data_IF_337696663562
#
_entry.id   IF_337696663562
#
_cell.length_a   1.000
_cell.length_b   1.000
_cell.length_c   1.000
_cell.angle_alpha   90.00
_cell.angle_beta   90.00
_cell.angle_gamma   90.00
#
_symmetry.space_group_name_H-M   'P 1'
#
loop_
_entity.id
_entity.type
_entity.pdbx_description
1 polymer ?
#
# COMPACT_ATOMS: atom_id res chain seq x y z
N UNK A 1 14.59 -37.77 7.79
CA UNK A 1 14.66 -37.44 9.37
C UNK A 1 13.08 -37.52 9.62
N UNK A 2 12.02 -38.40 9.87
CA UNK A 2 10.50 -38.52 9.81
C UNK A 2 9.82 -37.34 11.02
N UNK A 3 9.60 -35.83 10.81
CA UNK A 3 9.41 -35.57 12.18
C UNK A 3 7.72 -35.99 12.56
N UNK A 4 7.81 -36.68 12.92
CA UNK A 4 6.12 -36.80 13.47
C UNK A 4 5.94 -36.12 14.54
N UNK A 5 5.01 -34.94 14.35
CA UNK A 5 4.44 -33.77 14.95
C UNK A 5 3.49 -34.69 15.32
N UNK A 6 3.55 -34.97 16.92
CA UNK A 6 2.98 -36.08 17.88
C UNK A 6 1.33 -35.37 18.28
N UNK A 7 1.57 -34.00 18.28
CA UNK A 7 0.20 -33.26 18.40
C UNK A 7 -0.17 -32.28 16.76
N UNK A 8 -1.64 -32.44 16.36
CA UNK A 8 -2.08 -31.79 15.68
C UNK A 8 -1.30 -30.25 16.37
N UNK A 9 -0.71 -29.34 15.07
CA UNK A 9 -1.03 -27.90 15.58
C UNK A 9 -2.32 -27.19 15.74
N UNK A 10 -3.25 -26.98 16.24
CA UNK A 10 -4.28 -26.56 17.14
C UNK A 10 -4.39 -25.21 16.37
N UNK A 11 -4.31 -25.52 15.09
CA UNK A 11 -4.55 -23.80 14.52
C UNK A 11 -6.00 -23.62 14.44
N UNK A 12 -6.91 -22.67 15.13
CA UNK A 12 -8.15 -22.49 14.94
C UNK A 12 -8.70 -21.65 13.66
N UNK A 13 -9.56 -22.52 12.92
CA UNK A 13 -10.21 -22.01 11.76
C UNK A 13 -10.09 -20.73 11.45
N UNK A 14 -9.69 -20.29 9.89
CA UNK A 14 -9.41 -19.25 9.32
C UNK A 14 -10.88 -18.46 9.76
N UNK A 15 -10.99 -17.21 9.85
CA UNK A 15 -12.19 -16.20 10.04
C UNK A 15 -11.61 -15.49 9.04
N UNK A 16 -12.95 -15.38 7.87
CA UNK A 16 -13.37 -15.00 6.63
C UNK A 16 -12.95 -13.36 7.20
N UNK A 17 -12.61 -12.73 6.23
CA UNK A 17 -12.08 -10.57 6.16
C UNK A 17 -13.49 -10.67 6.26
N UNK A 18 -14.35 -9.50 6.85
CA UNK A 18 -15.45 -8.69 6.15
C UNK A 18 -14.87 -8.16 4.60
N UNK A 19 -15.91 -8.37 3.35
CA UNK A 19 -16.01 -6.95 2.69
C UNK A 19 -16.34 -5.73 2.46
N UNK A 20 -16.48 -4.94 1.36
CA UNK A 20 -17.67 -3.54 2.09
C UNK A 20 -18.67 -4.22 2.05
N UNK A 21 -19.20 -5.39 0.49
CA UNK A 21 -20.16 -5.82 0.67
C UNK A 21 -21.16 -6.38 2.19
N UNK A 22 -20.16 -6.65 2.90
CA UNK A 22 -20.48 -7.54 3.87
C UNK A 22 -20.64 -6.72 5.05
N UNK A 23 -19.47 -5.13 5.32
CA UNK A 23 -20.28 -4.16 6.39
C UNK A 23 -21.06 -3.77 5.15
N UNK A 24 -21.73 -3.15 4.27
CA UNK A 24 -22.94 -2.48 4.15
C UNK A 24 -23.89 -3.22 4.33
N UNK A 25 -24.29 -4.86 3.87
CA UNK A 25 -25.18 -5.57 4.86
C UNK A 25 -25.33 -5.75 6.32
N UNK A 26 -24.28 -5.19 7.15
CA UNK A 26 -24.57 -4.69 8.37
C UNK A 26 -24.91 -3.22 8.99
N UNK A 27 -25.12 -2.52 8.12
CA UNK A 27 -25.82 -1.27 7.89
C UNK A 27 -27.33 -1.35 8.16
N UNK A 28 -28.26 -0.64 9.09
CA UNK A 28 -29.08 -0.66 9.17
C UNK A 28 -30.12 0.31 8.86
N UNK A 29 -31.26 -0.10 8.24
CA UNK A 29 -32.15 0.12 7.63
C UNK A 29 -32.39 1.59 7.67
N UNK A 30 -32.70 2.48 6.58
CA UNK A 30 -33.26 4.03 7.14
C UNK A 30 -32.60 4.98 6.42
N UNK A 31 -33.28 6.30 6.24
CA UNK A 31 -32.91 6.97 4.81
C UNK A 31 -31.87 7.39 4.56
N UNK A 32 -30.60 7.48 5.45
CA UNK A 32 -29.16 7.62 5.12
C UNK A 32 -28.32 5.97 4.76
N UNK A 33 -28.51 5.26 4.81
CA UNK A 33 -27.84 3.65 4.57
C UNK A 33 -27.48 4.04 3.16
N UNK A 34 -28.04 4.42 1.67
CA UNK A 34 -27.69 4.58 0.89
C UNK A 34 -26.63 5.28 0.79
N UNK A 35 -26.84 6.49 1.39
CA UNK A 35 -25.28 7.48 1.20
C UNK A 35 -24.26 7.28 1.65
N UNK A 36 -24.69 6.41 3.11
CA UNK A 36 -23.00 5.88 4.33
C UNK A 36 -22.37 5.10 3.29
N UNK A 37 -23.68 4.14 2.72
CA UNK A 37 -22.83 2.95 1.27
C UNK A 37 -21.93 3.10 0.84
N UNK A 38 -22.98 4.41 0.10
CA UNK A 38 -22.44 4.97 -1.60
C UNK A 38 -21.06 6.00 -1.06
N UNK A 39 -21.66 7.17 -0.58
CA UNK A 39 -20.49 8.45 -0.15
C UNK A 39 -19.77 7.88 1.07
N UNK A 40 -19.81 7.55 2.08
CA UNK A 40 -18.71 7.20 3.12
C UNK A 40 -17.92 5.75 2.64
N UNK A 41 -18.38 5.00 1.84
CA UNK A 41 -17.77 3.61 1.70
C UNK A 41 -17.11 3.99 0.64
N UNK A 42 -16.92 5.28 0.00
CA UNK A 42 -16.35 5.57 -0.97
C UNK A 42 -14.91 5.50 -1.09
N UNK A 43 -14.31 6.44 0.06
CA UNK A 43 -12.68 6.77 0.16
C UNK A 43 -12.32 5.59 0.93
N UNK A 44 -12.77 4.49 2.10
CA UNK A 44 -12.44 3.43 3.15
C UNK A 44 -13.54 2.86 2.75
N UNK A 45 -13.23 1.32 3.72
CA UNK A 45 -14.39 0.26 3.64
C UNK A 45 -15.27 1.09 4.93
N UNK A 46 -16.51 0.31 5.38
CA UNK A 46 -17.74 1.01 6.11
C UNK A 46 -16.81 0.25 7.92
N UNK A 47 -15.81 -0.44 8.09
CA UNK A 47 -15.40 -0.64 9.09
C UNK A 47 -15.82 0.56 10.42
N UNK A 48 -14.90 1.49 10.12
CA UNK A 48 -14.81 2.45 10.57
C UNK A 48 -16.25 3.15 11.35
N UNK A 49 -17.02 3.29 10.61
CA UNK A 49 -18.77 3.51 10.47
C UNK A 49 -18.79 2.13 11.81
N UNK A 50 -19.19 1.23 11.17
CA UNK A 50 -20.07 0.03 12.15
C UNK A 50 -19.23 0.04 13.56
N UNK A 51 -17.95 0.28 13.66
CA UNK A 51 -17.00 0.25 14.83
C UNK A 51 -17.25 1.35 15.50
N UNK A 52 -17.86 2.36 15.65
CA UNK A 52 -17.81 3.65 15.65
C UNK A 52 -18.82 3.53 16.94
N UNK A 53 -18.62 4.22 18.37
CA UNK A 53 -20.10 4.93 19.04
C UNK A 53 -19.55 5.99 19.30
N UNK A 54 -20.54 6.78 18.74
CA UNK A 54 -20.32 8.30 19.42
C UNK A 54 -21.76 8.96 19.13
N UNK A 55 -21.33 10.28 19.97
CA UNK A 55 -22.61 11.19 20.50
C UNK A 55 -22.96 11.90 18.80
N UNK A 56 -24.30 12.08 18.78
CA UNK A 56 -24.70 13.04 17.21
C UNK A 56 -23.73 14.00 16.89
N UNK A 57 -23.36 14.89 17.64
CA UNK A 57 -22.07 16.18 17.88
C UNK A 57 -20.72 15.55 16.96
N UNK A 58 -20.35 14.06 17.36
CA UNK A 58 -19.20 13.38 17.68
C UNK A 58 -19.28 12.83 15.85
N UNK A 59 -20.71 12.92 15.64
CA UNK A 59 -20.91 12.28 14.01
C UNK A 59 -20.74 13.44 12.88
N UNK A 60 -21.38 14.43 13.38
CA UNK A 60 -21.47 15.72 12.89
C UNK A 60 -20.19 16.26 12.43
N UNK A 61 -19.16 15.93 13.20
CA UNK A 61 -17.74 16.50 13.41
C UNK A 61 -16.91 15.59 12.48
N UNK A 62 -17.58 14.26 12.05
CA UNK A 62 -16.81 13.32 11.44
C UNK A 62 -17.25 13.81 9.47
N UNK A 63 -18.77 13.55 9.87
CA UNK A 63 -19.30 13.95 8.47
C UNK A 63 -18.53 15.63 7.93
N UNK A 64 -18.51 16.24 8.75
CA UNK A 64 -17.74 17.66 8.03
C UNK A 64 -16.67 17.32 7.53
N UNK A 65 -15.62 17.00 8.80
CA UNK A 65 -14.09 16.34 8.32
C UNK A 65 -13.95 15.65 6.71
N UNK A 66 -15.14 14.35 6.63
CA UNK A 66 -14.69 13.63 5.44
C UNK A 66 -15.69 14.46 4.32
N UNK A 67 -16.08 15.07 4.44
CA UNK A 67 -16.73 16.13 3.23
C UNK A 67 -16.05 17.13 3.34
N UNK A 68 -15.27 18.07 3.91
CA UNK A 68 -14.34 18.75 3.77
C UNK A 68 -12.93 18.12 3.09
N UNK A 69 -12.64 17.16 3.40
CA UNK A 69 -11.76 16.37 2.44
C UNK A 69 -11.75 15.37 1.28
N UNK A 70 -13.40 15.40 1.09
CA UNK A 70 -13.95 15.06 -0.04
C UNK A 70 -13.94 15.85 -1.46
N UNK A 71 -14.04 17.57 -0.78
CA UNK A 71 -14.55 18.35 -1.70
C UNK A 71 -13.80 19.64 -1.74
N UNK A 72 -12.92 19.83 -0.55
CA UNK A 72 -11.76 21.08 -0.54
C UNK A 72 -12.35 22.20 -0.85
N UNK A 73 -13.78 22.18 -0.68
CA UNK A 73 -14.78 23.28 -1.15
C UNK A 73 -14.80 24.12 0.36
N UNK A 74 -14.36 24.85 0.69
CA UNK A 74 -15.37 26.06 2.07
C UNK A 74 -16.81 26.20 0.60
N UNK A 75 -17.62 25.64 1.26
CA UNK A 75 -18.63 26.35 0.33
C UNK A 75 -18.86 28.28 0.41
N UNK A 76 -19.09 28.47 -0.57
CA UNK A 76 -20.04 29.41 -0.45
C UNK A 76 -21.83 29.54 0.28
N UNK A 77 -21.82 30.47 1.23
CA UNK A 77 -22.98 30.61 1.98
C UNK A 77 -24.51 30.29 0.99
N UNK A 78 -24.26 29.79 -0.21
CA UNK A 78 -25.75 30.74 -0.85
C UNK A 78 -26.17 28.96 -1.77
N UNK A 79 -26.21 28.08 -1.66
CA UNK A 79 -26.03 26.63 -2.21
C UNK A 79 -26.83 25.37 -1.41
N UNK A 80 -27.74 25.83 -0.84
CA UNK A 80 -28.17 24.89 0.08
C UNK A 80 -29.76 24.32 -0.33
N UNK A 81 -29.78 23.62 -0.71
CA UNK A 81 -31.57 22.69 -0.11
C UNK A 81 -31.11 20.92 0.01
N UNK A 82 -30.95 20.03 -0.78
CA UNK A 82 -30.89 18.49 -0.83
C UNK A 82 -29.95 18.28 -0.06
N UNK A 83 -28.70 18.12 -0.27
CA UNK A 83 -27.80 17.78 -0.79
C UNK A 83 -27.11 18.10 0.97
N UNK A 84 -27.07 19.37 1.45
CA UNK A 84 -27.04 19.25 2.70
C UNK A 84 -27.80 19.14 4.15
N UNK A 85 -28.94 19.07 3.07
CA UNK A 85 -30.09 18.27 4.74
C UNK A 85 -29.65 16.87 4.56
N UNK A 86 -29.26 16.12 3.57
CA UNK A 86 -28.82 14.73 3.60
C UNK A 86 -27.13 14.64 4.67
N UNK A 87 -26.38 15.36 4.27
CA UNK A 87 -25.19 15.34 5.25
C UNK A 87 -25.05 16.21 6.43
N UNK A 88 -25.92 17.29 6.91
CA UNK A 88 -26.15 17.74 8.06
C UNK A 88 -27.05 17.67 9.00
N UNK A 89 -27.90 17.10 8.41
CA UNK A 89 -29.20 16.37 8.98
C UNK A 89 -29.53 14.59 9.65
N UNK A 90 -29.59 14.38 8.14
CA UNK A 90 -30.23 13.19 7.82
C UNK A 90 -29.04 11.89 8.30
N UNK A 91 -28.04 12.25 7.52
CA UNK A 91 -26.64 11.10 8.27
C UNK A 91 -26.31 11.27 9.43
N UNK A 92 -25.90 11.95 9.72
CA UNK A 92 -25.74 12.51 11.36
C UNK A 92 -26.48 11.88 12.17
N UNK A 93 -27.99 11.88 11.97
CA UNK A 93 -28.97 11.70 13.12
C UNK A 93 -29.59 10.04 12.67
N UNK A 94 -28.97 9.74 11.63
CA UNK A 94 -28.96 8.09 11.07
C UNK A 94 -28.01 7.74 12.01
N UNK A 95 -26.34 8.06 11.68
CA UNK A 95 -25.35 7.67 12.50
C UNK A 95 -25.61 7.53 14.08
N UNK A 96 -26.09 9.05 14.32
CA UNK A 96 -26.46 9.07 16.17
C UNK A 96 -27.32 7.64 16.84
N UNK A 97 -28.04 7.71 15.79
CA UNK A 97 -29.61 6.55 16.22
C UNK A 97 -28.91 5.47 15.85
N UNK A 98 -28.26 4.68 15.09
CA UNK A 98 -27.87 3.66 15.14
C UNK A 98 -26.22 3.14 15.96
N UNK A 99 -25.43 3.89 15.90
CA UNK A 99 -24.23 3.94 16.69
C UNK A 99 -24.09 4.84 17.56
N UNK A 100 -25.07 5.40 18.32
CA UNK A 100 -25.13 6.20 19.90
C UNK A 100 -23.73 5.14 20.85
N UNK A 101 -23.00 6.04 21.79
CA UNK A 101 -22.24 5.50 22.65
C UNK A 101 -22.82 4.28 23.37
N UNK A 102 -24.07 3.93 23.69
CA UNK A 102 -24.81 2.98 24.34
C UNK A 102 -25.00 1.66 23.06
N UNK A 103 -25.36 1.80 21.73
CA UNK A 103 -25.35 1.51 20.96
C UNK A 103 -24.37 -0.27 20.65
N UNK A 104 -25.70 -1.39 20.62
CA UNK A 104 -24.60 -2.56 20.82
C UNK A 104 -23.53 -2.85 18.94
N UNK A 105 -22.53 -3.21 19.57
CA UNK A 105 -21.40 -3.61 18.54
C UNK A 105 -21.71 -4.56 17.92
N UNK A 106 -21.76 -5.66 16.73
CA UNK A 106 -21.97 -6.86 15.96
C UNK A 106 -20.87 -7.28 16.25
N UNK A 107 -20.70 -8.27 17.00
CA UNK A 107 -19.14 -9.36 17.64
C UNK A 107 -18.15 -9.26 15.96
N UNK A 108 -19.07 -9.66 15.31
CA UNK A 108 -18.11 -9.77 13.85
C UNK A 108 -17.32 -8.14 13.50
N UNK A 109 -17.99 -6.81 13.60
CA UNK A 109 -17.79 -6.18 13.62
C UNK A 109 -16.03 -5.46 14.59
N UNK A 110 -16.48 -5.94 15.67
CA UNK A 110 -15.63 -6.15 16.67
C UNK A 110 -14.51 -6.69 16.28
N UNK A 111 -14.34 -7.87 15.72
CA UNK A 111 -13.70 -9.15 15.69
C UNK A 111 -12.89 -8.71 14.41
N UNK A 112 -13.48 -7.80 13.42
CA UNK A 112 -12.74 -6.70 12.65
C UNK A 112 -11.81 -5.69 12.92
N UNK A 113 -11.75 -5.60 14.28
CA UNK A 113 -10.89 -4.42 14.82
C UNK A 113 -9.53 -4.29 14.81
N UNK A 114 -9.21 -5.86 14.72
CA UNK A 114 -7.91 -6.06 15.30
C UNK A 114 -6.78 -5.70 13.79
N UNK A 115 -6.99 -4.89 12.76
CA UNK A 115 -6.24 -4.92 11.99
C UNK A 115 -5.22 -3.13 12.02
N UNK A 116 -5.48 -3.13 13.46
CA UNK A 116 -4.71 -1.53 13.47
C UNK A 116 -3.57 -1.68 14.46
N UNK A 117 -2.57 -0.68 14.35
CA UNK A 117 -1.05 -0.95 14.47
C UNK A 117 -0.96 -1.53 16.45
N UNK A 118 -2.49 -1.55 16.76
CA UNK A 118 -2.51 -1.26 18.34
C UNK A 118 -3.51 -2.06 18.60
N UNK A 119 -3.88 -2.81 17.78
CA UNK A 119 -4.89 -3.73 18.22
C UNK A 119 -4.26 -5.23 18.67
N UNK A 120 -5.14 -6.16 19.13
CA UNK A 120 -4.69 -7.50 19.82
C UNK A 120 -4.55 -8.22 18.34
N UNK A 121 -3.64 -8.83 18.07
CA UNK A 121 -3.42 -9.67 16.79
C UNK A 121 -4.66 -10.71 16.21
N UNK A 122 -5.37 -11.16 14.93
CA UNK A 122 -5.70 -12.17 15.02
C UNK A 122 -5.74 -13.19 14.95
N UNK A 123 -6.23 -13.44 16.00
CA UNK A 123 -5.55 -15.40 16.73
C UNK A 123 -4.79 -16.03 15.25
N UNK A 124 -5.69 -16.56 13.92
CA UNK A 124 -5.05 -16.96 12.71
C UNK A 124 -4.87 -16.58 11.63
N UNK A 125 -4.66 -15.19 11.58
CA UNK A 125 -5.37 -14.29 9.86
C UNK A 125 -3.41 -14.86 9.41
N UNK A 126 -2.73 -14.80 10.08
CA UNK A 126 -1.24 -15.05 9.38
C UNK A 126 -0.38 -16.20 9.50
N UNK A 127 -1.13 -17.27 10.20
CA UNK A 127 -0.56 -18.71 10.54
C UNK A 127 -0.48 -19.54 9.42
N UNK A 128 0.08 -20.09 8.34
CA UNK A 128 0.04 -21.16 7.50
C UNK A 128 -0.82 -22.53 8.19
N UNK A 129 -1.68 -22.46 7.86
CA UNK A 129 -2.86 -23.87 8.15
C UNK A 129 -2.57 -25.01 7.11
N UNK A 130 -1.88 -24.86 6.60
CA UNK A 130 -1.58 -25.87 5.46
C UNK A 130 0.05 -26.11 5.21
N UNK A 131 -0.15 -27.72 5.04
CA UNK A 131 1.37 -28.68 4.75
C UNK A 131 1.76 -28.13 3.94
N UNK A 132 3.04 -27.60 3.85
CA UNK A 132 3.98 -27.19 2.29
C UNK A 132 4.07 -28.43 1.49
N UNK A 133 3.60 -28.85 0.48
CA UNK A 133 4.26 -29.58 -0.62
C UNK A 133 4.77 -28.57 -1.87
N UNK A 134 5.46 -29.43 -2.68
CA UNK A 134 5.86 -29.39 -4.16
C UNK A 134 7.13 -27.95 -4.21
N UNK A 135 6.39 -27.15 -4.97
CA UNK A 135 7.33 -25.94 -5.24
C UNK A 135 7.47 -25.18 -3.69
N UNK A 136 6.21 -25.06 -3.03
CA UNK A 136 5.63 -24.22 -2.11
C UNK A 136 7.03 -25.03 -0.81
N UNK A 137 7.52 -26.03 -1.14
CA UNK A 137 8.01 -26.81 0.40
C UNK A 137 9.36 -26.57 0.01
N UNK A 138 10.13 -25.91 -1.42
CA UNK A 138 11.14 -25.86 -1.90
C UNK A 138 11.71 -23.81 -1.54
N UNK A 139 11.87 -23.32 -0.62
CA UNK A 139 12.72 -22.37 -0.44
C UNK A 139 13.68 -22.21 1.10
N UNK A 140 14.26 -21.33 1.03
CA UNK A 140 14.94 -20.72 2.28
C UNK A 140 14.02 -19.34 2.55
N UNK A 141 13.97 -19.43 3.53
CA UNK A 141 13.78 -18.12 4.51
C UNK A 141 14.72 -18.01 5.39
N UNK A 142 15.02 -16.19 5.45
CA UNK A 142 15.58 -15.75 6.18
C UNK A 142 15.04 -14.29 6.53
N UNK A 143 15.44 -14.56 7.84
CA UNK A 143 15.08 -12.96 8.62
C UNK A 143 16.44 -12.00 9.36
N UNK A 144 16.28 -10.58 9.22
CA UNK A 144 17.25 -9.89 9.89
C UNK A 144 16.34 -9.08 11.10
N UNK A 145 16.68 -9.63 12.11
CA UNK A 145 15.61 -8.09 12.87
C UNK A 145 16.56 -6.76 13.15
N UNK A 146 16.45 -5.80 12.91
CA UNK A 146 16.47 -4.19 13.01
C UNK A 146 16.80 -3.99 13.94
N UNK A 147 17.26 -2.99 14.84
CA UNK A 147 16.82 -2.14 16.17
C UNK A 147 15.68 -1.73 16.69
N UNK A 148 15.24 -2.09 17.71
CA UNK A 148 14.03 -1.97 17.97
C UNK A 148 13.27 -0.18 18.24
N UNK A 149 12.11 -0.28 17.19
CA UNK A 149 11.74 1.21 16.81
C UNK A 149 11.73 1.48 14.75
N UNK A 150 12.77 0.62 14.30
CA UNK A 150 12.98 1.22 13.25
C UNK A 150 11.98 1.47 12.04
N UNK A 151 10.92 0.19 12.22
CA UNK A 151 9.92 0.46 11.41
C UNK A 151 10.11 0.49 9.97
N UNK A 152 11.39 -0.43 9.35
CA UNK A 152 11.32 -0.58 8.25
C UNK A 152 10.45 -0.20 7.40
N UNK A 153 10.11 0.33 6.25
CA UNK A 153 8.61 0.39 5.26
C UNK A 153 8.62 -0.03 4.20
N UNK A 154 10.11 0.13 3.48
CA UNK A 154 10.47 0.30 2.12
C UNK A 154 11.39 -0.34 1.81
N UNK A 155 11.99 -1.41 0.80
CA UNK A 155 12.67 -1.96 0.43
C UNK A 155 13.63 -1.90 -0.93
N UNK A 156 14.79 -1.85 -1.08
CA UNK A 156 15.30 -2.44 -2.75
C UNK A 156 16.39 -2.71 -2.64
N UNK A 157 16.55 -3.38 -4.02
CA UNK A 157 18.39 -3.80 -4.25
C UNK A 157 19.02 -2.92 -5.06
N UNK A 158 20.23 -2.80 -4.99
CA UNK A 158 21.07 -2.15 -6.41
C UNK A 158 21.91 -3.02 -7.06
N UNK A 159 22.41 -2.80 -8.22
CA UNK A 159 22.91 -3.77 -8.86
C UNK A 159 24.00 -4.46 -8.58
N UNK A 160 24.74 -4.38 -7.05
CA UNK A 160 25.44 -5.16 -6.66
C UNK A 160 24.95 -5.78 -5.55
N UNK A 161 23.70 -5.78 -5.49
CA UNK A 161 22.79 -7.32 -4.50
C UNK A 161 22.64 -6.36 -3.19
N UNK A 162 23.32 -5.26 -2.75
CA UNK A 162 23.15 -4.31 -1.70
C UNK A 162 22.01 -4.38 -1.20
N UNK A 163 21.38 -4.06 -0.16
CA UNK A 163 19.78 -3.95 0.07
C UNK A 163 19.63 -2.85 0.49
N UNK A 164 18.80 -1.96 0.51
CA UNK A 164 18.53 -0.36 1.04
C UNK A 164 17.14 -0.12 1.52
N UNK A 165 17.10 0.09 2.38
CA UNK A 165 15.99 0.09 3.34
C UNK A 165 15.65 1.95 3.96
N UNK A 166 14.29 2.07 3.55
CA UNK A 166 13.76 3.12 4.29
C UNK A 166 12.90 2.69 5.83
N UNK A 167 13.84 3.82 6.79
CA UNK A 167 12.93 3.79 8.29
C UNK A 167 12.55 4.61 8.68
N UNK A 168 10.85 4.72 8.79
CA UNK A 168 10.05 5.62 9.13
C UNK A 168 10.42 6.32 10.23
N UNK A 169 10.74 5.81 11.26
CA UNK A 169 10.42 6.06 13.15
C UNK A 169 11.86 6.63 13.06
N UNK A 170 12.94 5.93 12.74
CA UNK A 170 14.44 6.60 12.90
C UNK A 170 14.92 7.67 12.26
N UNK A 171 14.27 7.59 10.42
CA UNK A 171 14.29 8.67 9.14
C UNK A 171 15.85 8.59 9.41
N UNK A 172 16.12 7.28 9.53
CA UNK A 172 17.48 6.97 8.70
C UNK A 172 17.68 5.71 7.41
N UNK A 173 18.59 6.14 6.67
CA UNK A 173 18.62 4.60 5.73
C UNK A 173 19.19 3.61 6.06
N UNK A 174 18.80 2.42 5.90
CA UNK A 174 19.50 0.90 5.77
C UNK A 174 20.60 0.58 4.72
N UNK A 175 21.75 0.42 5.10
CA UNK A 175 22.12 -0.46 4.15
C UNK A 175 22.00 -2.01 4.45
N UNK A 176 22.00 -2.85 3.84
CA UNK A 176 22.60 -4.42 4.23
C UNK A 176 23.18 -5.03 3.08
N UNK A 177 24.03 -5.36 3.42
CA UNK A 177 25.23 -6.40 2.79
C UNK A 177 24.90 -7.90 2.65
N UNK A 178 24.05 -8.47 1.97
CA UNK A 178 24.26 -9.82 1.85
C UNK A 178 25.02 -10.77 1.90
N UNK A 179 26.44 -10.28 1.68
CA UNK A 179 27.61 -11.54 1.53
C UNK A 179 28.18 -11.13 2.90
N UNK A 180 28.19 -10.16 3.34
CA UNK A 180 28.95 -10.12 4.95
C UNK A 180 27.79 -10.10 6.05
N UNK A 181 26.67 -10.14 5.87
CA UNK A 181 25.39 -10.24 6.73
C UNK A 181 25.48 -8.61 7.52
N UNK A 182 26.17 -7.57 6.95
CA UNK A 182 26.25 -6.52 8.03
C UNK A 182 25.01 -5.52 7.46
N UNK A 183 24.56 -4.96 8.67
CA UNK A 183 23.54 -3.80 8.61
C UNK A 183 24.26 -2.71 9.02
N UNK A 184 23.84 -1.42 8.36
CA UNK A 184 24.53 0.06 8.37
C UNK A 184 23.56 1.23 8.57
N UNK A 185 23.33 1.52 9.77
CA UNK A 185 22.66 3.31 9.68
C UNK A 185 23.17 4.20 9.15
N UNK A 186 22.53 4.82 8.24
CA UNK A 186 23.27 6.31 7.11
C UNK A 186 21.90 7.04 8.16
N UNK A 187 22.43 8.09 8.67
CA UNK A 187 21.87 9.29 9.21
C UNK A 187 21.15 10.17 7.95
N UNK A 188 20.43 10.79 7.58
CA UNK A 188 19.97 11.58 6.80
C UNK A 188 19.84 12.96 7.19
N UNK A 189 20.28 13.92 6.35
CA UNK A 189 20.60 14.99 6.22
C UNK A 189 19.64 15.97 7.10
N UNK A 190 19.66 16.74 8.49
CA UNK A 190 18.75 17.87 8.75
C UNK A 190 17.38 18.05 8.00
N UNK A 191 16.41 18.43 8.29
CA UNK A 191 15.10 19.50 7.74
C UNK A 191 15.34 20.82 8.37
N UNK A 192 13.93 21.15 7.84
CA UNK A 192 13.57 22.88 8.58
C UNK A 192 12.85 21.99 9.96
N UNK A 193 12.16 20.62 10.11
CA UNK A 193 11.77 20.14 11.24
C UNK A 193 12.72 19.04 11.69
N UNK A 194 12.95 18.95 12.71
CA UNK A 194 13.87 17.97 13.28
C UNK A 194 13.54 16.61 13.48
N UNK A 195 12.21 15.80 12.78
CA UNK A 195 11.51 14.91 12.55
C UNK A 195 11.50 14.27 11.02
N UNK A 196 12.73 13.60 10.80
CA UNK A 196 12.85 13.04 9.21
C UNK A 196 11.96 11.56 9.37
N UNK A 197 11.36 11.22 7.74
CA UNK A 197 10.49 10.09 8.10
C UNK A 197 10.62 9.72 7.04
N UNK A 198 11.34 8.28 6.75
CA UNK A 198 11.69 7.77 5.55
C UNK A 198 10.41 6.55 5.35
N UNK A 199 9.69 7.04 3.96
CA UNK A 199 8.61 6.14 3.70
C UNK A 199 8.46 5.59 2.42
N UNK A 200 9.72 5.42 1.61
CA UNK A 200 9.62 5.50 0.35
C UNK A 200 10.80 5.07 0.02
N UNK A 201 11.68 3.90 -0.87
CA UNK A 201 13.14 4.19 -1.42
C UNK A 201 12.93 3.48 -2.72
N UNK A 202 13.97 3.84 -3.61
CA UNK A 202 14.19 3.66 -5.01
C UNK A 202 15.76 3.09 -5.45
N UNK A 203 16.40 2.75 -6.08
CA UNK A 203 17.79 2.89 -6.35
C UNK A 203 17.50 3.08 -8.28
N UNK A 204 18.24 4.24 -8.37
CA UNK A 204 18.68 4.45 -10.20
C UNK A 204 19.85 3.55 -10.98
N UNK A 205 19.64 3.58 -12.10
CA UNK A 205 20.85 2.41 -12.83
C UNK A 205 22.24 2.60 -12.46
N UNK A 206 22.60 3.86 -12.13
CA UNK A 206 23.49 3.96 -11.43
C UNK A 206 23.82 3.60 -10.07
N UNK A 207 23.46 3.38 -9.57
CA UNK A 207 23.28 2.71 -7.68
C UNK A 207 23.02 4.35 -7.17
N UNK A 208 22.33 5.07 -7.42
CA UNK A 208 21.81 6.30 -6.53
C UNK A 208 20.90 5.78 -5.54
N UNK A 209 20.50 6.33 -4.61
CA UNK A 209 19.57 5.54 -3.56
C UNK A 209 18.78 6.90 -3.59
N UNK A 210 17.50 6.76 -4.11
CA UNK A 210 16.47 7.84 -3.76
C UNK A 210 15.62 7.16 -2.71
N UNK A 211 15.28 8.55 -1.91
CA UNK A 211 14.34 8.23 -0.98
C UNK A 211 13.22 9.60 -0.44
N UNK A 212 12.64 9.33 -0.07
CA UNK A 212 10.72 10.36 0.37
C UNK A 212 11.10 10.81 1.84
N UNK A 213 11.51 11.93 2.08
CA UNK A 213 11.14 12.41 4.07
C UNK A 213 10.35 13.00 3.53
N UNK A 214 8.65 12.53 3.58
CA UNK A 214 7.63 12.77 3.23
C UNK A 214 6.86 13.19 4.25
N UNK A 215 7.44 13.33 5.21
CA UNK A 215 6.80 13.74 6.81
C UNK A 215 6.66 15.38 6.96
N UNK A 216 6.79 15.94 7.78
CA UNK A 216 7.27 17.72 8.18
C UNK A 216 8.15 18.11 6.70
N UNK A 217 9.11 17.54 6.68
CA UNK A 217 9.83 18.17 5.65
C UNK A 217 9.78 17.81 3.59
N UNK A 218 8.86 17.10 3.89
CA UNK A 218 8.49 17.62 2.67
C UNK A 218 9.23 17.39 1.40
N UNK A 219 10.62 16.01 1.18
CA UNK A 219 11.80 16.61 0.12
C UNK A 219 11.87 14.78 -0.38
N UNK A 220 12.12 15.18 -1.12
CA UNK A 220 13.32 13.42 -1.86
C UNK A 220 14.58 13.66 -1.49
N UNK A 221 15.27 12.85 -0.88
CA UNK A 221 16.45 12.87 -1.11
C UNK A 221 17.29 11.80 -1.97
N UNK A 222 19.08 12.06 -2.39
CA UNK A 222 19.48 11.20 -3.36
C UNK A 222 20.59 10.71 -2.38
N UNK A 223 20.78 9.95 -2.11
CA UNK A 223 21.67 9.38 -1.62
C UNK A 223 22.79 8.64 -2.21
N UNK A 224 24.66 9.37 -2.30
CA UNK A 224 25.49 8.39 -3.28
C UNK A 224 26.29 7.76 -2.57
N UNK A 225 26.19 6.21 -2.60
CA UNK A 225 26.72 5.48 -1.57
C UNK A 225 28.52 5.20 -1.73
N UNK A 226 28.97 6.08 -3.26
CA UNK A 226 30.49 6.23 -3.38
C UNK A 226 30.98 7.24 -2.15
N UNK A 227 30.46 8.57 -2.62
CA UNK A 227 30.96 9.97 -1.83
C UNK A 227 30.53 9.59 -0.23
N UNK A 228 28.66 8.92 -0.38
CA UNK A 228 28.22 9.01 0.98
C UNK A 228 27.74 10.51 1.36
N UNK A 229 27.12 11.16 -0.21
CA UNK A 229 26.76 12.51 0.19
C UNK A 229 25.56 12.73 -0.22
N UNK A 230 24.80 13.03 0.24
CA UNK A 230 22.86 13.69 0.38
C UNK A 230 22.90 15.04 -0.53
N UNK A 231 22.17 14.52 -1.56
CA UNK A 231 21.27 15.75 -2.36
C UNK A 231 19.49 16.10 -1.85
N UNK A 232 19.21 17.45 -1.61
CA UNK A 232 18.13 17.49 -1.47
C UNK A 232 16.69 18.40 -2.46
N UNK A 233 15.72 17.65 -2.33
CA UNK A 233 14.92 18.21 -3.39
C UNK A 233 13.82 18.76 -2.54
N UNK A 234 13.70 19.53 -2.65
CA UNK A 234 12.09 19.56 -1.83
C UNK A 234 10.70 20.04 -2.88
N UNK A 235 9.78 19.23 -2.03
CA UNK A 235 8.63 18.77 -3.16
C UNK A 235 7.89 20.02 -2.42
N UNK A 236 6.93 20.51 -4.18
CA UNK A 236 6.72 21.83 -3.91
C UNK A 236 5.07 21.93 -3.08
N UNK A 237 5.32 22.76 -2.77
CA UNK A 237 4.07 22.94 -1.37
C UNK A 237 2.54 22.85 -2.52
N UNK A 238 1.66 22.10 -1.62
CA UNK A 238 -0.26 21.69 -1.91
C UNK A 238 -0.47 22.90 -1.74
N UNK A 239 -1.48 23.24 -2.56
CA UNK A 239 -1.98 24.59 -2.34
C UNK A 239 -3.54 24.89 -1.77
N UNK A 240 -3.39 23.32 -1.28
CA UNK A 240 -4.95 23.56 -0.44
C UNK A 240 -4.64 23.22 0.71
N UNK A 241 -5.16 23.85 2.16
CA UNK A 241 -5.31 23.29 3.54
C UNK A 241 -5.29 22.01 3.56
N UNK A 242 -3.88 21.35 4.58
CA UNK A 242 -4.27 19.82 5.18
C UNK A 242 -4.26 20.16 6.56
N UNK A 243 -5.02 19.75 7.15
CA UNK A 243 -5.29 19.79 9.03
C UNK A 243 -3.20 19.26 9.37
N UNK A 244 -3.07 20.49 10.31
CA UNK A 244 -1.48 20.44 10.59
C UNK A 244 -1.11 19.09 11.00
N UNK A 245 -1.90 18.21 11.44
CA UNK A 245 -1.66 16.67 11.98
C UNK A 245 -1.47 15.51 10.70
N UNK A 246 -1.84 16.30 9.71
CA UNK A 246 -1.77 15.21 8.65
C UNK A 246 -0.23 15.67 7.55
N UNK A 247 0.76 15.00 7.39
CA UNK A 247 1.61 14.89 6.69
C UNK A 247 1.07 15.49 5.03
N UNK A 248 1.17 16.17 4.48
CA UNK A 248 0.05 16.29 3.06
C UNK A 248 1.20 15.94 1.85
N UNK A 249 2.35 15.29 2.12
CA UNK A 249 3.69 15.19 1.29
C UNK A 249 3.61 13.98 1.26
N UNK A 250 2.70 13.03 1.78
CA UNK A 250 2.75 11.55 1.86
C UNK A 250 3.19 10.63 0.96
N UNK A 251 3.30 9.97 0.35
CA UNK A 251 4.01 8.86 -0.68
C UNK A 251 4.30 7.80 -0.40
N UNK A 252 2.95 7.31 -1.06
CA UNK A 252 2.43 5.78 -1.72
C UNK A 252 4.01 5.29 -2.08
N UNK A 253 4.31 5.23 -3.35
CA UNK A 253 5.43 4.91 -3.81
C UNK A 253 6.50 5.31 -4.49
N UNK A 254 7.22 4.86 -4.46
CA UNK A 254 8.53 6.08 -5.53
C UNK A 254 9.38 4.99 -6.06
N UNK A 255 9.55 5.59 -7.00
CA UNK A 255 10.00 4.71 -8.44
C UNK A 255 11.32 5.69 -9.41
N UNK A 256 12.39 4.42 -10.00
CA UNK A 256 13.55 5.37 -10.85
C UNK A 256 12.51 4.62 -12.04
N UNK A 257 12.00 6.37 -12.90
CA UNK A 257 11.53 5.04 -14.04
C UNK A 257 12.11 6.42 -15.18
N UNK A 258 12.24 5.80 -16.46
CA UNK A 258 12.43 6.67 -17.59
C UNK A 258 13.47 8.10 -17.56
N UNK A 259 14.26 7.89 -16.54
CA UNK A 259 15.84 8.63 -15.95
C UNK A 259 14.74 9.68 -15.26
N UNK A 260 13.63 9.35 -15.08
CA UNK A 260 12.91 10.38 -13.92
C UNK A 260 13.18 9.64 -12.13
N UNK A 261 12.88 10.56 -11.21
CA UNK A 261 12.73 9.91 -9.78
C UNK A 261 10.76 9.82 -10.00
N UNK A 262 10.33 9.54 -9.91
CA UNK A 262 8.57 9.10 -9.81
C UNK A 262 7.83 9.07 -8.45
N UNK A 263 6.91 9.70 -8.52
CA UNK A 263 5.98 9.21 -6.87
C UNK A 263 4.91 9.49 -7.09
N UNK A 264 3.75 8.91 -6.35
CA UNK A 264 2.50 8.74 -5.78
C UNK A 264 2.59 9.78 -4.45
N UNK A 265 2.12 10.81 -4.76
CA UNK A 265 1.25 12.04 -3.37
C UNK A 265 -0.33 11.56 -3.20
N UNK A 266 -0.46 10.57 -1.84
CA UNK A 266 -1.37 9.95 -1.61
C UNK A 266 -2.47 11.13 -1.05
N UNK A 267 -1.91 11.95 -0.22
CA UNK A 267 -2.35 12.99 0.66
C UNK A 267 -2.83 14.07 0.12
N UNK A 268 -1.57 14.25 -1.21
CA UNK A 268 -1.81 15.52 -2.16
C UNK A 268 -2.42 15.46 -3.87
N UNK A 269 -2.53 13.47 -3.78
CA UNK A 269 -4.02 13.65 -4.58
C UNK A 269 -3.07 13.96 -6.32
N UNK A 270 -1.69 13.25 -6.16
CA UNK A 270 -0.88 14.25 -7.33
C UNK A 270 -0.02 12.90 -7.63
N UNK A 271 0.91 13.03 -8.72
CA UNK A 271 1.96 12.31 -9.47
C UNK A 271 3.15 13.18 -9.72
N UNK A 272 4.44 13.07 -8.68
CA UNK A 272 5.69 13.62 -8.60
C UNK A 272 6.34 13.19 -9.52
N UNK A 273 7.08 14.34 -10.81
CA UNK A 273 8.24 13.83 -11.47
C UNK A 273 8.94 14.42 -11.38
N UNK A 274 10.78 13.90 -10.52
CA UNK A 274 11.76 14.58 -9.95
C UNK A 274 12.86 14.57 -11.42
N UNK A 275 12.78 15.59 -12.47
CA UNK A 275 14.13 15.43 -13.06
C UNK A 275 15.48 15.43 -12.31
N UNK A 276 16.31 14.38 -12.03
CA UNK A 276 17.23 14.70 -11.58
C UNK A 276 18.86 15.39 -12.15
N UNK A 277 18.65 15.52 -13.35
CA UNK A 277 19.71 16.35 -14.10
C UNK A 277 19.15 17.81 -13.81
N UNK A 278 17.98 18.56 -13.72
CA UNK A 278 17.40 20.12 -13.81
C UNK A 278 16.88 20.02 -12.36
N UNK A 279 17.23 19.24 -11.21
CA UNK A 279 16.02 19.73 -9.93
C UNK A 279 15.10 19.81 -9.91
N UNK A 280 14.18 19.17 -10.88
CA UNK A 280 12.91 20.11 -11.04
C UNK A 280 12.05 19.44 -10.67
N UNK A 281 11.10 19.31 -10.10
CA UNK A 281 9.54 18.83 -9.44
C UNK A 281 8.58 19.11 -10.11
N UNK A 282 8.05 18.66 -11.24
CA UNK A 282 6.60 18.87 -11.74
C UNK A 282 5.59 17.57 -10.98
N UNK A 283 4.20 18.61 -11.39
CA UNK A 283 2.88 17.53 -10.46
C UNK A 283 2.15 17.85 -11.48
N UNK A 284 1.33 16.41 -11.47
CA UNK A 284 0.29 16.37 -12.25
C UNK A 284 -1.00 15.81 -11.09
N UNK A 285 -2.19 16.88 -11.54
CA UNK A 285 -3.03 16.21 -11.00
C UNK A 285 -3.70 14.79 -11.12
N UNK A 286 -3.82 13.54 -9.87
CA UNK A 286 -5.04 13.06 -9.93
C UNK A 286 -5.91 12.95 -10.17
N UNK A 287 -7.06 12.16 -9.99
CA UNK A 287 -8.73 12.77 -10.14
C UNK A 287 -8.98 12.55 -8.43
N UNK A 288 -10.01 13.28 -8.04
CA UNK A 288 -9.81 13.94 -6.70
C UNK A 288 -10.50 12.43 -5.85
N UNK A 289 -10.21 12.40 -4.63
CA UNK A 289 -10.63 10.70 -3.61
C UNK A 289 -9.72 9.98 -4.34
N UNK A 290 -8.87 9.67 -5.64
CA UNK A 290 -8.16 8.55 -5.72
C UNK A 290 -7.01 8.08 -5.25
N UNK A 291 -6.46 9.15 -3.98
CA UNK A 291 -5.33 8.52 -3.19
C UNK A 291 -4.33 7.17 -4.28
N UNK A 292 -3.48 8.27 -5.22
CA UNK A 292 -2.89 7.49 -5.97
C UNK A 292 -1.79 6.39 -5.42
N UNK A 293 -1.24 5.17 -5.59
CA UNK A 293 -0.63 4.66 -4.72
C UNK A 293 0.65 3.74 -5.55
N UNK A 294 0.42 2.85 -6.17
CA UNK A 294 1.00 2.22 -7.36
C UNK A 294 1.58 2.98 -8.66
N UNK A 295 3.12 2.39 -8.74
CA UNK A 295 3.20 3.19 -9.94
C UNK A 295 4.23 2.39 -10.97
N UNK A 296 3.83 2.42 -12.04
CA UNK A 296 4.55 1.56 -13.14
C UNK A 296 4.48 2.32 -14.79
N UNK A 297 5.70 1.99 -15.44
CA UNK A 297 5.70 2.19 -16.44
C UNK A 297 5.36 1.79 -17.78
N UNK A 298 4.09 1.84 -18.43
CA UNK A 298 3.36 0.38 -19.36
C UNK A 298 4.31 0.30 -20.41
N UNK A 299 3.79 -0.49 -20.88
CA UNK A 299 4.38 -0.58 -22.15
C UNK A 299 4.24 0.78 -23.53
N UNK A 300 3.27 1.48 -23.33
CA UNK A 300 3.42 2.78 -24.33
C UNK A 300 4.08 3.59 -23.74
N UNK A 301 4.91 3.36 -22.98
CA UNK A 301 5.70 4.13 -21.77
C UNK A 301 5.02 5.13 -21.84
N UNK A 302 4.13 5.54 -21.15
CA UNK A 302 2.82 6.36 -20.44
C UNK A 302 3.21 5.65 -18.65
N UNK A 303 2.95 6.82 -17.95
CA UNK A 303 2.82 6.20 -16.59
C UNK A 303 1.48 5.89 -16.41
N UNK A 304 1.62 4.64 -15.30
CA UNK A 304 0.67 4.75 -14.96
C UNK A 304 0.65 3.75 -13.55
N UNK A 305 -1.10 4.61 -12.52
CA UNK A 305 -0.86 4.30 -11.10
C UNK A 305 -2.07 3.71 -10.96
N UNK A 306 -1.91 2.78 -9.51
CA UNK A 306 -3.51 2.37 -9.24
C UNK A 306 -3.93 3.16 -8.02
N UNK A 307 -5.32 3.72 -8.25
CA UNK A 307 -5.74 4.39 -7.26
C UNK A 307 -6.36 3.39 -6.36
N UNK A 308 -6.03 3.93 -5.01
CA UNK A 308 -6.48 2.78 -3.53
C UNK A 308 -8.21 3.04 -3.59
N UNK A 309 -8.54 3.83 -3.90
CA UNK A 309 -10.12 4.37 -3.71
C UNK A 309 -11.30 4.17 -4.83
N UNK A 310 -10.87 4.93 -5.64
CA UNK A 310 -11.49 4.83 -6.75
C UNK A 310 -11.79 3.76 -8.08
N UNK A 311 -11.41 2.70 -7.45
CA UNK A 311 -10.96 1.31 -8.21
C UNK A 311 -10.77 1.26 -9.52
N UNK A 312 -9.72 1.94 -9.93
CA UNK A 312 -9.30 2.51 -10.93
C UNK A 312 -7.88 2.67 -11.06
N UNK A 313 -7.58 2.05 -12.44
CA UNK A 313 -6.00 2.85 -12.64
C UNK A 313 -5.64 3.32 -13.96
N UNK A 314 -4.98 4.23 -13.45
CA UNK A 314 -5.22 5.86 -14.87
C UNK A 314 -3.73 5.23 -15.47
N UNK A 315 -3.60 5.88 -16.40
CA UNK A 315 -3.10 6.71 -17.40
C UNK A 315 -2.65 7.63 -17.15
N UNK A 316 -0.97 8.52 -17.36
CA UNK A 316 -1.22 9.36 -17.03
C UNK A 316 -0.11 9.81 -18.24
N UNK A 317 -0.21 10.57 -19.49
CA UNK A 317 0.57 10.97 -20.56
C UNK A 317 1.42 11.94 -20.01
N UNK A 318 2.30 12.07 -19.71
CA UNK A 318 3.23 13.25 -19.06
C UNK A 318 3.91 14.52 -19.62
N UNK A 319 3.51 14.24 -20.90
CA UNK A 319 4.01 14.95 -22.57
C UNK A 319 2.50 15.81 -22.48
N UNK A 320 1.58 15.51 -22.23
CA UNK A 320 0.12 16.46 -22.24
C UNK A 320 -0.95 16.77 -20.79
N UNK A 321 -0.31 16.01 -19.97
CA UNK A 321 -0.60 15.68 -18.67
C UNK A 321 -2.29 15.32 -18.68
N UNK A 322 -2.58 14.14 -19.78
CA UNK A 322 -4.25 13.62 -20.32
C UNK A 322 -3.98 12.75 -19.24
N UNK A 323 -5.09 12.48 -18.58
CA UNK A 323 -5.80 11.25 -17.23
C UNK A 323 -6.68 10.56 -18.22
N UNK A 324 -5.87 9.02 -18.23
CA UNK A 324 -6.80 8.26 -18.75
C UNK A 324 -7.68 7.33 -17.86
N UNK A 325 -8.50 7.01 -16.89
CA UNK A 325 -8.86 6.20 -16.43
C UNK A 325 -9.53 4.77 -17.05
N UNK A 326 -9.01 3.72 -16.16
CA UNK A 326 -9.43 2.62 -17.41
C UNK A 326 -10.34 1.67 -15.59
N UNK A 327 -11.64 1.67 -15.49
CA UNK A 327 -12.25 1.52 -14.49
C UNK A 327 -12.08 -0.45 -14.48
N UNK A 328 -11.78 -1.09 -13.21
CA UNK A 328 -12.31 -1.85 -13.10
C UNK A 328 -14.13 -2.49 -12.34
N UNK A 329 -14.59 -3.46 -13.60
CA UNK A 329 -16.06 -3.61 -13.70
C UNK A 329 -16.56 -3.76 -12.02
N UNK A 330 -15.67 -4.59 -11.59
CA UNK A 330 -16.22 -5.20 -10.43
C UNK A 330 -16.29 -4.52 -8.68
N UNK A 331 -16.26 -5.11 -7.88
CA UNK A 331 -16.50 -4.69 -6.51
C UNK A 331 -15.01 -3.85 -5.99
N UNK A 332 -15.24 -2.41 -4.72
CA UNK A 332 -14.01 -2.01 -4.28
C UNK A 332 -13.04 -2.81 -3.87
N UNK A 333 -11.76 -2.37 -4.84
CA UNK A 333 -10.18 -3.62 -4.33
C UNK A 333 -9.27 -2.83 -3.45
N UNK A 334 -9.57 -1.94 -3.67
CA UNK A 334 -7.82 -1.12 -2.41
C UNK A 334 -6.86 -1.08 -3.61
N UNK A 335 -6.67 -1.03 -4.89
CA UNK A 335 -5.39 -1.34 -5.46
C UNK A 335 -4.31 -0.80 -4.60
N UNK A 336 -3.34 -1.62 -4.48
CA UNK A 336 -2.02 -1.35 -3.89
C UNK A 336 -0.71 -1.04 -5.11
N UNK A 337 0.32 -2.04 -4.89
CA UNK A 337 1.29 -2.37 -5.77
C UNK A 337 0.82 -2.30 -7.34
N UNK A 338 1.75 -1.69 -8.18
CA UNK A 338 1.25 -2.11 -9.92
C UNK A 338 2.96 -2.18 -10.84
N UNK A 339 2.87 -2.83 -10.98
CA UNK A 339 4.27 -3.29 -12.11
C UNK A 339 4.04 -3.24 -13.43
N UNK A 340 5.33 -3.12 -13.79
CA UNK A 340 4.75 -3.45 -15.77
C UNK A 340 5.29 -5.33 -15.80
N UNK A 341 4.72 -6.22 -16.68
CA UNK A 341 5.82 -7.17 -16.79
C UNK A 341 6.45 -6.66 -18.36
N UNK A 342 7.11 -8.36 -19.23
CA UNK A 342 7.90 -8.08 -20.01
C UNK A 342 7.55 -7.59 -21.04
N UNK A 343 6.25 -7.62 -21.23
CA UNK A 343 5.23 -7.20 -22.46
C UNK A 343 4.47 -5.85 -22.11
N UNK A 344 4.80 -5.38 -21.50
CA UNK A 344 4.09 -4.17 -20.62
C UNK A 344 3.17 -3.94 -20.52
N UNK A 345 2.04 -4.98 -20.37
CA UNK A 345 1.05 -5.16 -19.43
C UNK A 345 1.23 -5.35 -18.05
N UNK A 346 0.34 -4.67 -17.33
CA UNK A 346 0.25 -4.04 -15.66
C UNK A 346 -0.69 -5.17 -14.82
N UNK A 347 0.50 -5.35 -13.86
CA UNK A 347 0.25 -6.36 -12.35
C UNK A 347 -0.44 -5.46 -11.60
N UNK A 348 -1.67 -5.43 -10.98
CA UNK A 348 -2.12 -4.96 -9.74
C UNK A 348 -2.63 -5.61 -8.51
N UNK A 349 -2.17 -5.05 -7.12
CA UNK A 349 -2.89 -5.69 -6.33
C UNK A 349 -3.95 -5.27 -5.81
N UNK A 350 -4.89 -6.31 -6.08
CA UNK A 350 -6.35 -5.65 -5.39
C UNK A 350 -6.22 -6.64 -3.83
N UNK A 351 -6.39 -5.54 -3.04
CA UNK A 351 -5.98 -5.96 -1.77
C UNK A 351 -7.07 -6.60 -1.27
N UNK A 352 -8.00 -5.69 -1.08
CA UNK A 352 -9.31 -6.03 -0.47
C UNK A 352 -9.89 -7.58 -0.69
N UNK A 353 -10.50 -7.54 -2.14
CA UNK A 353 -10.55 -8.71 -3.32
C UNK A 353 -9.43 -9.95 -2.92
N UNK A 354 -8.29 -9.83 -2.55
CA UNK A 354 -7.20 -11.02 -2.72
C UNK A 354 -7.11 -11.06 -3.73
N UNK A 355 -7.13 -10.41 -5.16
CA UNK A 355 -6.79 -11.34 -6.24
C UNK A 355 -5.65 -10.08 -6.57
N UNK A 356 -5.05 -10.72 -8.03
CA UNK A 356 -4.43 -9.82 -8.70
C UNK A 356 -5.33 -10.00 -10.13
N UNK A 357 -4.92 -8.38 -10.85
CA UNK A 357 -5.58 -7.91 -11.64
C UNK A 357 -3.88 -8.07 -13.14
N UNK A 358 -4.39 -8.55 -14.28
CA UNK A 358 -4.02 -8.16 -15.48
C UNK A 358 -4.08 -7.32 -16.20
N UNK A 359 -4.39 -5.60 -16.65
CA UNK A 359 -4.29 -4.54 -17.49
C UNK A 359 -3.68 -4.87 -18.76
N UNK A 360 -4.39 -5.17 -19.77
CA UNK A 360 -3.46 -5.06 -21.26
C UNK A 360 -3.69 -3.18 -21.64
N UNK A 361 -2.36 -2.98 -21.41
CA UNK A 361 -2.42 -1.79 -21.71
C UNK A 361 -2.65 -1.29 -23.09
N UNK A 362 -3.12 -1.58 -23.86
CA UNK A 362 -3.61 -1.50 -25.32
C UNK A 362 -5.04 -1.07 -25.55
N UNK A 363 -5.78 -2.41 -25.19
CA UNK A 363 -6.97 -2.46 -24.45
C UNK A 363 -8.21 -2.09 -23.34
N UNK A 364 -6.94 -1.55 -22.64
CA UNK A 364 -7.78 -0.88 -21.28
C UNK A 364 -8.18 -2.26 -20.70
N UNK A 365 -8.17 -3.64 -21.07
CA UNK A 365 -9.15 -4.65 -20.40
C UNK A 365 -8.24 -5.42 -19.03
N UNK A 366 -9.22 -6.03 -18.06
CA UNK A 366 -8.64 -6.59 -16.66
C UNK A 366 -8.84 -7.90 -17.16
N UNK A 367 -7.81 -8.74 -16.42
CA UNK A 367 -8.33 -9.89 -16.29
C UNK A 367 -7.59 -10.24 -15.11
N UNK A 368 -8.50 -10.98 -14.66
CA UNK A 368 -8.12 -11.18 -12.84
C UNK A 368 -7.80 -12.53 -12.36
N UNK A 369 -6.84 -12.66 -11.38
CA UNK A 369 -6.34 -13.93 -10.93
C UNK A 369 -6.38 -14.46 -9.75
N UNK A 370 -6.92 -15.53 -9.11
CA UNK A 370 -7.41 -15.85 -8.07
C UNK A 370 -6.26 -16.52 -7.04
N UNK A 371 -5.02 -16.04 -6.17
CA UNK A 371 -4.26 -16.81 -5.35
C UNK A 371 -5.13 -17.75 -4.46
N UNK A 372 -4.32 -18.74 -4.26
CA UNK A 372 -4.53 -20.40 -3.44
C UNK A 372 -5.52 -19.66 -2.63
N UNK A 373 -4.60 -18.59 -1.86
CA UNK A 373 -5.06 -18.55 -0.35
C UNK A 373 -6.41 -17.35 -0.66
N UNK A 374 -7.39 -17.79 -0.34
CA UNK A 374 -8.20 -16.67 0.04
C UNK A 374 -8.05 -15.47 1.29
N UNK A 375 -8.46 -14.10 0.67
CA UNK A 375 -8.37 -13.01 1.37
C UNK A 375 -7.12 -12.78 1.46
N UNK A 376 -5.87 -12.96 0.91
CA UNK A 376 -4.50 -12.87 1.11
C UNK A 376 -4.34 -11.49 1.29
N UNK A 377 -4.75 -10.59 1.05
CA UNK A 377 -4.49 -9.25 0.49
C UNK A 377 -3.29 -8.81 -0.21
N UNK A 378 -3.22 -9.17 -1.54
CA UNK A 378 -2.17 -8.91 -2.51
C UNK A 378 -1.73 -7.25 -1.75
N UNK A 379 -0.48 -6.27 -1.85
CA UNK A 379 -0.22 -5.58 -1.62
C UNK A 379 0.55 -4.95 -2.41
N UNK A 380 2.21 -6.01 -2.39
CA UNK A 380 3.29 -4.85 -3.31
C UNK A 380 3.07 -6.03 -4.37
N UNK A 381 3.44 -5.15 -5.55
CA UNK A 381 4.23 -6.41 -6.33
C UNK A 381 5.49 -6.06 -7.36
N UNK A 382 6.28 -7.32 -7.66
CA UNK A 382 7.41 -6.74 -8.41
C UNK A 382 7.60 -8.09 -9.33
N UNK A 383 7.96 -7.63 -10.76
CA UNK A 383 8.04 -8.06 -11.78
C UNK A 383 9.71 -9.07 -12.55
N UNK A 384 9.60 -10.06 -12.05
CA UNK A 384 11.07 -10.54 -13.03
C UNK A 384 10.37 -10.89 -14.71
N UNK A 385 10.79 -9.76 -14.98
CA UNK A 385 10.67 -9.32 -16.17
C UNK A 385 11.92 -10.25 -17.19
N UNK A 386 12.69 -10.76 -16.37
CA UNK A 386 13.12 -12.23 -17.46
C UNK A 386 12.73 -13.01 -17.52
N UNK A 387 12.11 -13.38 -16.54
CA UNK A 387 11.22 -14.71 -16.75
C UNK A 387 10.00 -15.09 -16.82
N UNK A 388 8.97 -13.20 -16.84
CA UNK A 388 8.08 -13.14 -16.59
C UNK A 388 7.41 -13.36 -15.40
N UNK A 389 7.76 -13.42 -14.40
CA UNK A 389 7.55 -13.78 -13.19
C UNK A 389 6.81 -12.86 -12.62
N UNK A 390 5.52 -12.96 -11.66
CA UNK A 390 4.79 -12.11 -10.76
C UNK A 390 4.92 -12.03 -9.38
N UNK A 391 5.70 -11.18 -8.69
CA UNK A 391 5.83 -11.47 -6.89
C UNK A 391 5.25 -10.39 -6.79
N UNK A 392 4.62 -10.98 -5.88
CA UNK A 392 3.71 -10.26 -4.86
C UNK A 392 4.02 -10.76 -2.94
N UNK A 393 3.28 -9.71 -2.12
CA UNK A 393 3.14 -10.10 -0.82
C UNK A 393 2.02 -10.11 -0.65
N UNK A 394 1.77 -11.15 0.23
CA UNK A 394 -0.37 -10.95 0.91
C UNK A 394 0.03 -10.77 2.13
N UNK A 395 -0.31 -9.35 2.33
CA UNK A 395 0.07 -8.49 3.59
C UNK A 395 -0.94 -9.19 5.15
N UNK A 396 -1.99 -10.29 4.64
CA UNK A 396 -2.88 -10.92 5.25
C UNK A 396 -3.23 -12.07 5.69
N UNK A 397 -1.83 -12.84 4.69
CA UNK A 397 -1.47 -14.48 5.13
C UNK A 397 -0.10 -14.29 5.52
N UNK A 398 0.90 -13.67 5.65
CA UNK A 398 2.09 -13.33 5.84
C UNK A 398 3.23 -14.20 5.07
N UNK A 399 2.31 -14.18 3.38
CA UNK A 399 3.12 -15.24 2.72
C UNK A 399 3.43 -13.77 1.57
N UNK A 400 4.98 -14.73 0.81
CA UNK A 400 4.63 -13.97 -0.72
C UNK A 400 4.44 -14.95 -1.28
N UNK A 401 3.65 -14.66 -2.23
CA UNK A 401 3.06 -15.34 -3.35
C UNK A 401 4.44 -14.85 -4.83
N UNK A 402 4.10 -16.36 -5.87
CA UNK A 402 4.82 -16.27 -7.18
C UNK A 402 3.57 -16.63 -7.70
N UNK A 403 3.37 -16.17 -8.79
CA UNK A 403 2.45 -16.17 -10.12
C UNK A 403 2.77 -16.54 -11.12
N UNK A 404 3.16 -17.55 -12.47
CA UNK A 404 2.92 -17.58 -13.65
C UNK A 404 2.42 -17.71 -14.72
N UNK A 405 2.14 -16.37 -15.20
CA UNK A 405 1.07 -16.17 -15.85
C UNK A 405 1.41 -17.41 -17.53
N UNK A 406 2.24 -18.14 -17.79
CA UNK A 406 2.57 -18.80 -19.08
C UNK A 406 1.74 -20.13 -18.51
N UNK A 407 1.79 -20.77 -17.35
CA UNK A 407 1.39 -21.72 -16.73
C UNK A 407 -0.06 -21.60 -15.79
N UNK A 408 -0.27 -20.54 -15.83
CA UNK A 408 -1.45 -20.40 -14.48
C UNK A 408 -1.22 -20.94 -13.48
N UNK A 409 -0.04 -20.33 -13.02
CA UNK A 409 0.04 -21.32 -11.40
C UNK A 409 0.62 -20.39 -10.81
N UNK A 410 -0.28 -20.45 -9.16
CA UNK A 410 0.85 -19.66 -8.23
C UNK A 410 1.73 -20.59 -7.06
N UNK A 411 2.45 -20.40 -6.55
CA UNK A 411 3.20 -20.83 -5.26
C UNK A 411 3.30 -19.63 -4.39
N UNK A 412 2.52 -20.62 -3.36
CA UNK A 412 2.68 -19.39 -1.92
C UNK A 412 3.76 -19.81 -1.08
N UNK A 413 4.25 -18.64 -0.31
CA UNK A 413 5.64 -18.95 0.74
C UNK A 413 5.33 -18.36 1.60
N UNK A 414 5.11 -19.23 3.07
CA UNK A 414 5.04 -18.65 4.00
C UNK A 414 6.45 -18.17 4.68
N UNK A 415 5.83 -16.92 5.77
CA UNK A 415 6.86 -16.86 6.40
C UNK A 415 6.96 -17.70 7.49
N UNK A 416 7.84 -17.37 7.95
CA UNK A 416 8.32 -18.23 9.60
C UNK A 416 7.91 -17.73 10.73
N UNK A 417 7.68 -16.72 10.44
CA UNK A 417 6.57 -15.72 11.40
C UNK A 417 5.08 -15.30 11.61
N UNK A 418 4.67 -15.61 12.26
CA UNK A 418 2.89 -15.00 12.01
C UNK A 418 3.05 -13.23 12.34
N UNK A 419 2.27 -12.80 11.68
CA UNK A 419 2.22 -10.70 12.00
C UNK A 419 3.21 -10.16 11.85
N UNK A 420 3.82 -10.78 10.70
CA UNK A 420 5.06 -10.31 10.17
C UNK A 420 4.45 -9.19 8.96
N UNK A 421 3.23 -8.84 8.35
CA UNK A 421 2.40 -8.01 8.13
C UNK A 421 3.41 -7.54 6.44
N UNK A 422 4.03 -8.47 5.71
CA UNK A 422 4.64 -8.41 4.79
C UNK A 422 4.44 -6.95 3.90
N UNK A 423 4.63 -5.93 3.93
CA UNK A 423 4.25 -4.89 3.15
C UNK A 423 5.32 -4.75 1.53
N UNK A 424 6.17 -4.50 1.51
CA UNK A 424 7.02 -4.33 0.47
C UNK A 424 8.12 -5.60 0.07
N UNK A 425 8.24 -5.63 -1.58
CA UNK A 425 9.09 -6.86 -1.84
C UNK A 425 10.37 -6.17 -2.55
N UNK A 426 11.36 -6.44 -2.95
CA UNK A 426 11.92 -6.18 -4.22
C UNK A 426 12.91 -7.71 -4.46
N UNK A 427 13.03 -7.74 -5.72
CA UNK A 427 13.69 -8.97 -6.49
C UNK A 427 15.28 -8.44 -6.26
N UNK A 428 15.54 -9.72 -5.91
CA UNK A 428 17.07 -9.19 -6.07
C UNK A 428 17.66 -9.62 -7.85
N UNK A 429 18.07 -8.45 -8.28
CA UNK A 429 18.16 -8.99 -10.03
C UNK A 429 19.71 -9.23 -10.16
N UNK A 430 20.87 -9.38 -8.90
CA UNK A 430 21.48 -10.46 -9.06
C UNK A 430 21.62 -11.55 -8.73
N UNK A 431 20.38 -12.07 -7.82
CA UNK A 431 19.93 -13.25 -7.87
C UNK A 431 18.36 -13.61 -7.69
N UNK A 432 17.91 -13.91 -9.09
CA UNK A 432 16.32 -13.81 -9.05
C UNK A 432 15.75 -15.18 -8.22
N UNK A 433 16.35 -15.80 -7.67
CA UNK A 433 15.54 -16.54 -6.73
C UNK A 433 15.24 -16.20 -5.45
N UNK A 434 15.69 -15.02 -5.43
CA UNK A 434 15.86 -13.99 -4.08
C UNK A 434 14.96 -13.10 -4.38
N UNK A 435 13.68 -12.85 -2.96
CA UNK A 435 12.60 -11.66 -3.14
C UNK A 435 13.12 -11.69 -1.60
N UNK A 436 13.47 -10.13 -1.27
CA UNK A 436 13.59 -9.44 -0.22
C UNK A 436 12.19 -8.79 -0.16
N UNK A 437 12.25 -8.60 1.10
CA UNK A 437 10.85 -7.86 1.95
C UNK A 437 11.08 -6.93 3.31
N UNK A 438 10.27 -5.98 3.55
CA UNK A 438 10.69 -5.37 5.24
C UNK A 438 8.76 -5.50 5.43
N UNK A 439 8.85 -5.47 6.79
CA UNK A 439 8.00 -5.51 7.68
C UNK A 439 8.63 -4.40 8.88
N UNK A 440 7.14 -3.52 9.08
CA UNK A 440 6.68 -2.23 9.88
C UNK A 440 6.60 -2.33 11.27
N UNK A 441 5.64 -3.90 11.66
CA UNK A 441 5.47 -4.32 12.89
C UNK A 441 6.40 -4.75 13.30
N UNK A 442 7.70 -5.71 12.99
CA UNK A 442 8.23 -6.61 13.54
C UNK A 442 10.13 -5.99 13.33
N UNK A 443 10.22 -4.68 12.94
CA UNK A 443 11.85 -4.29 12.86
C UNK A 443 12.32 -5.34 12.17
N UNK A 444 11.79 -5.56 10.83
CA UNK A 444 12.30 -6.78 10.55
C UNK A 444 12.75 -6.63 8.87
N UNK A 445 13.82 -6.85 8.24
CA UNK A 445 13.85 -7.33 6.75
C UNK A 445 13.85 -9.09 6.62
N UNK A 446 13.97 -9.14 5.36
CA UNK A 446 14.41 -10.80 5.17
C UNK A 446 14.04 -10.78 3.40
N UNK A 447 14.23 -11.84 3.83
CA UNK A 447 14.38 -12.55 2.00
C UNK A 447 13.85 -14.11 2.25
N UNK A 448 13.21 -14.06 0.85
CA UNK A 448 13.17 -15.58 0.97
C UNK A 448 13.91 -15.78 -0.74
N UNK A 449 14.17 -17.31 -0.41
CA UNK A 449 15.03 -17.51 -1.95
C UNK A 449 14.49 -18.86 -2.12
N UNK A 450 14.16 -19.20 -3.58
CA UNK A 450 13.70 -20.09 -3.88
C UNK A 450 15.04 -21.17 -4.68
N UNK A 451 14.33 -22.56 -4.00
CA UNK A 451 15.37 -23.70 -4.13
C UNK A 451 15.11 -24.82 -5.67
N UNK A 452 15.37 -23.95 -6.71
CA UNK A 452 14.95 -24.99 -8.08
C UNK A 452 15.88 -26.13 -8.13
#
# INVERSE_FOLDING_TARGET
>A
MDLVLSAPLQIPPRVKRMTDADFEKLLPEGDAKRVVAGKCGYCHNLLPVLSARKTRAKWQETVDRMYDNLLGIHKPLISLSDEEREYNVVVPDYLAKNFAPDSPQDSRVVSQWFLRREGPSHLNRNLPGTLLQGAAAKYVAMEFTLPPGAAPRDITVDSQGIVWVSETNTGKLGRFDPHSLTYRHIASPPGNDPKVQLNAVTVDPLDQVWLADDGPNARVLRYDPKSGEFDSYPMPEYPYPVPDNIPWARIGTLRFLDGYVWATGLISQRILRLNPKTRKIVQYAAPRGSSPFGLALGGDKMIWYSARIGNVVVRLNPGTDRLEPHLIPEERSDLRGLAADADGNLWVAALETGKLLKLDYRTGNFTEYTPPTEDSGPFAIDVDTKRNLIWFSEIFSDKIGRFDPSTNTFVEFPHPLADSDVRRIAIDRTNPNRVWWSSNRGDKIGYLAVVE
#
